data_IF_793095856003
#
_entry.id   IF_793095856003
#
_cell.length_a   1.000
_cell.length_b   1.000
_cell.length_c   1.000
_cell.angle_alpha   90.00
_cell.angle_beta   90.00
_cell.angle_gamma   90.00
#
_symmetry.space_group_name_H-M   'P 1'
#
loop_
_entity.id
_entity.type
_entity.pdbx_description
1 polymer ?
#
# COMPACT_ATOMS: atom_id res chain seq x y z
N UNK A 1 4.96 25.11 -18.34
CA UNK A 1 4.05 24.98 -19.43
C UNK A 1 4.29 23.88 -20.13
N UNK A 2 3.87 22.95 -20.48
CA UNK A 2 3.44 21.89 -20.69
C UNK A 2 4.15 21.66 -22.00
N UNK A 3 5.11 21.15 -21.78
CA UNK A 3 5.53 20.79 -23.46
C UNK A 3 5.45 19.51 -24.04
N UNK A 4 5.54 19.51 -24.76
CA UNK A 4 5.18 18.15 -25.57
C UNK A 4 6.15 17.38 -24.67
N UNK A 5 5.37 15.98 -24.70
CA UNK A 5 6.23 15.19 -23.65
C UNK A 5 6.18 15.01 -22.20
N UNK A 6 5.24 15.91 -21.89
CA UNK A 6 5.06 16.30 -21.01
C UNK A 6 6.34 16.18 -19.99
N UNK A 7 6.61 16.89 -19.46
CA UNK A 7 7.82 16.75 -18.25
C UNK A 7 7.61 16.05 -17.13
N UNK A 8 8.25 15.56 -16.03
CA UNK A 8 8.03 14.52 -15.31
C UNK A 8 7.20 15.56 -13.83
N UNK A 9 6.31 15.21 -13.53
CA UNK A 9 6.13 16.14 -12.47
C UNK A 9 6.77 16.29 -11.35
N UNK A 10 7.59 15.04 -10.61
CA UNK A 10 8.41 15.03 -9.74
C UNK A 10 10.03 15.56 -10.68
N UNK A 11 10.45 16.08 -10.30
CA UNK A 11 12.50 16.11 -10.40
C UNK A 11 12.75 15.19 -9.67
N UNK A 12 12.81 14.60 -9.19
CA UNK A 12 13.51 13.23 -8.60
C UNK A 12 13.11 12.48 -7.88
N UNK A 13 13.52 11.15 -7.59
CA UNK A 13 12.96 9.96 -7.05
C UNK A 13 12.32 10.92 -5.32
N UNK A 14 13.50 11.08 -4.90
CA UNK A 14 13.73 11.57 -3.57
C UNK A 14 12.90 12.85 -3.18
N UNK A 15 12.61 13.59 -4.27
CA UNK A 15 11.00 14.63 -4.22
C UNK A 15 9.85 14.46 -4.24
N UNK A 16 9.88 13.09 -5.22
CA UNK A 16 8.05 12.17 -5.17
C UNK A 16 8.28 11.82 -3.50
N UNK A 17 9.52 10.72 -3.18
CA UNK A 17 9.45 9.58 -2.18
C UNK A 17 8.67 11.09 -0.77
N UNK A 18 9.67 12.28 -0.45
CA UNK A 18 9.64 13.13 0.15
C UNK A 18 8.10 13.15 0.86
N UNK A 19 7.42 13.95 -0.44
CA UNK A 19 5.86 14.10 -0.88
C UNK A 19 5.20 13.33 -0.23
N UNK A 20 5.34 11.89 -0.35
CA UNK A 20 4.52 10.65 0.20
C UNK A 20 4.74 10.79 1.38
N UNK A 21 5.49 11.11 1.92
CA UNK A 21 6.14 11.23 3.55
C UNK A 21 5.50 11.99 4.00
N UNK A 22 5.31 13.54 3.41
CA UNK A 22 4.86 14.71 4.03
C UNK A 22 3.06 14.32 4.00
N UNK A 23 2.59 13.56 2.86
CA UNK A 23 1.32 13.31 2.81
C UNK A 23 0.59 12.35 3.68
N UNK A 24 1.50 11.34 4.08
CA UNK A 24 1.19 10.37 5.13
C UNK A 24 1.18 10.69 6.31
N UNK A 25 1.84 11.45 6.94
CA UNK A 25 2.41 12.13 7.52
C UNK A 25 0.99 12.86 8.20
N UNK A 26 0.37 13.96 7.07
CA UNK A 26 -1.10 14.73 7.40
C UNK A 26 -1.95 13.12 7.58
N UNK A 27 -1.94 12.54 7.47
CA UNK A 27 -3.16 11.50 7.69
C UNK A 27 -2.66 11.47 8.78
N UNK A 28 -1.76 10.82 9.35
CA UNK A 28 -1.28 10.08 10.87
C UNK A 28 -1.61 10.95 11.46
N UNK A 29 -1.46 12.23 11.05
CA UNK A 29 -1.63 13.69 12.25
C UNK A 29 -3.58 14.20 12.04
N UNK A 30 -4.57 13.77 11.26
CA UNK A 30 -5.48 13.55 10.97
C UNK A 30 -5.57 15.21 10.40
N UNK A 31 -4.79 16.00 9.95
CA UNK A 31 -4.77 16.66 8.90
C UNK A 31 -5.75 16.83 7.55
N UNK A 32 -5.21 16.06 7.28
CA UNK A 32 -5.50 15.23 5.76
C UNK A 32 -6.44 13.65 5.93
N UNK A 33 -8.24 13.81 5.84
CA UNK A 33 -8.73 12.76 6.26
C UNK A 33 -8.85 12.06 5.03
N UNK A 34 -8.05 10.92 4.92
CA UNK A 34 -8.22 10.24 4.06
C UNK A 34 -7.62 8.63 4.38
N UNK A 35 -7.31 7.68 3.12
CA UNK A 35 -6.60 6.50 3.37
C UNK A 35 -5.18 6.89 2.13
N UNK A 36 -4.12 6.62 2.42
CA UNK A 36 -3.30 6.78 1.83
C UNK A 36 -3.02 6.22 0.31
N UNK A 37 -4.25 6.20 -0.54
CA UNK A 37 -4.02 6.02 -1.64
C UNK A 37 -3.54 7.10 -2.96
N UNK A 38 -3.19 6.44 -4.24
CA UNK A 38 -2.84 7.20 -4.99
C UNK A 38 -3.51 8.46 -5.44
N UNK A 39 -5.10 8.04 -5.48
CA UNK A 39 -5.70 8.99 -5.41
C UNK A 39 -5.61 9.87 -4.49
N UNK A 40 -5.96 10.01 -3.66
CA UNK A 40 -5.82 10.57 -2.37
C UNK A 40 -4.13 11.48 -2.13
N UNK A 41 -3.41 10.79 -2.78
CA UNK A 41 -2.36 11.62 -2.68
C UNK A 41 -2.31 12.89 -4.39
N UNK A 42 -3.03 12.27 -5.09
CA UNK A 42 -3.28 13.30 -6.29
C UNK A 42 -3.75 14.11 -5.89
N UNK A 43 -4.81 14.16 -4.99
CA UNK A 43 -5.72 15.03 -4.28
C UNK A 43 -4.62 16.05 -3.41
N UNK A 44 -4.77 15.50 -2.56
CA UNK A 44 -3.79 16.36 -1.83
C UNK A 44 -2.41 17.47 -2.42
N UNK A 45 -1.76 16.89 -3.49
CA UNK A 45 -0.75 17.30 -4.12
C UNK A 45 -1.56 18.46 -5.21
N UNK A 46 -2.54 18.10 -5.77
CA UNK A 46 -3.57 19.34 -5.89
C UNK A 46 -3.82 20.30 -5.45
N UNK A 47 -4.25 20.11 -4.40
CA UNK A 47 -4.77 20.95 -3.38
C UNK A 47 -3.54 21.95 -2.57
N UNK A 48 -2.63 21.45 -2.56
CA UNK A 48 -1.13 22.24 -2.01
C UNK A 48 -0.41 22.54 -3.23
N UNK A 49 0.12 22.45 -3.97
CA UNK A 49 1.01 22.21 -5.14
C UNK A 49 0.03 22.68 -6.31
N UNK A 50 0.84 21.95 -7.40
CA UNK A 50 0.30 21.61 -8.68
C UNK A 50 -0.66 20.63 -9.05
N UNK A 51 -2.29 20.63 -10.00
CA UNK A 51 -2.65 19.77 -10.17
C UNK A 51 -1.88 18.29 -10.80
N UNK A 52 -2.35 17.37 -10.59
CA UNK A 52 -2.06 15.95 -10.42
C UNK A 52 -2.66 14.96 -10.46
N UNK A 53 -2.51 13.94 -11.35
CA UNK A 53 -3.40 12.75 -11.75
C UNK A 53 -2.77 11.94 -11.71
N UNK A 54 -3.55 10.74 -11.97
CA UNK A 54 -3.17 9.26 -10.84
C UNK A 54 -1.95 9.08 -12.15
N UNK A 55 -2.74 9.48 -13.10
CA UNK A 55 -1.74 8.52 -14.33
C UNK A 55 -0.13 9.37 -14.13
N UNK A 56 -0.25 10.03 -13.36
CA UNK A 56 1.12 10.28 -12.57
C UNK A 56 1.86 10.17 -12.67
N UNK A 57 1.37 10.36 -11.16
CA UNK A 57 1.98 9.07 -10.28
C UNK A 57 2.18 7.99 -10.82
N UNK A 58 1.32 6.98 -11.44
CA UNK A 58 1.61 5.48 -11.67
C UNK A 58 2.96 5.63 -12.78
N UNK A 59 2.81 6.41 -13.63
CA UNK A 59 4.10 6.50 -14.00
C UNK A 59 5.36 6.85 -13.80
N UNK A 60 5.13 8.09 -12.60
CA UNK A 60 6.21 8.10 -11.75
C UNK A 60 7.23 6.88 -10.81
N UNK A 61 5.86 5.99 -10.55
CA UNK A 61 6.48 5.13 -9.69
C UNK A 61 6.80 4.20 -11.02
N UNK A 62 6.20 3.95 -11.98
CA UNK A 62 6.80 2.36 -12.63
C UNK A 62 7.83 2.93 -13.95
N UNK A 63 8.08 3.84 -14.69
CA UNK A 63 8.45 4.29 -15.48
C UNK A 63 9.97 5.17 -15.04
N UNK A 64 9.79 6.33 -14.11
CA UNK A 64 10.83 7.31 -13.80
C UNK A 64 11.50 6.96 -12.73
N UNK A 65 10.94 6.91 -12.04
CA UNK A 65 11.64 6.26 -10.53
C UNK A 65 10.77 4.61 -10.00
N UNK A 66 11.22 3.98 -10.36
CA UNK A 66 10.42 2.47 -10.00
C UNK A 66 11.55 2.62 -8.70
N UNK A 67 12.62 2.94 -8.62
CA UNK A 67 13.49 2.50 -7.09
C UNK A 67 12.70 2.66 -6.17
N UNK A 68 11.40 3.77 -5.75
CA UNK A 68 11.22 4.38 -4.33
C UNK A 68 9.61 3.61 -4.81
N UNK A 69 9.67 2.49 -5.71
CA UNK A 69 8.00 1.96 -5.10
C UNK A 69 7.93 0.96 -4.25
N UNK A 70 9.14 0.58 -3.95
CA UNK A 70 8.91 -0.54 -2.70
C UNK A 70 8.56 0.23 -1.33
N UNK A 71 9.21 1.40 -1.19
CA UNK A 71 9.47 2.37 -0.05
C UNK A 71 7.68 3.43 -0.16
N UNK A 72 7.00 3.38 -1.17
CA UNK A 72 6.16 3.83 -1.41
C UNK A 72 5.17 3.02 -0.90
N UNK A 73 5.51 1.99 -0.93
CA UNK A 73 4.20 0.87 -0.57
C UNK A 73 4.55 -0.02 0.36
N UNK A 74 5.81 0.29 1.31
CA UNK A 74 5.88 0.15 2.43
C UNK A 74 5.44 1.04 3.59
N UNK A 75 5.20 2.81 2.85
CA UNK A 75 4.71 2.95 4.32
C UNK A 75 3.17 3.36 3.83
N UNK A 76 2.60 3.27 2.43
CA UNK A 76 1.01 2.97 2.26
C UNK A 76 0.84 1.85 3.19
N UNK A 77 1.07 0.72 3.47
CA UNK A 77 0.90 -0.28 4.08
C UNK A 77 1.15 0.09 5.48
N UNK A 78 1.53 0.55 5.93
CA UNK A 78 2.02 0.97 7.87
C UNK A 78 0.77 1.53 8.12
N UNK A 79 0.97 3.02 7.04
CA UNK A 79 -0.56 4.03 7.01
C UNK A 79 -2.07 2.72 7.57
N UNK A 80 -2.13 2.46 6.51
CA UNK A 80 -3.52 1.76 6.65
C UNK A 80 -3.54 0.54 7.44
N UNK A 81 -2.28 -0.34 8.11
CA UNK A 81 -2.42 -1.34 9.07
C UNK A 81 -2.25 -0.39 10.45
N UNK A 82 -1.71 0.35 10.69
CA UNK A 82 -1.77 0.93 11.83
C UNK A 82 -3.41 2.12 12.42
N UNK A 83 -3.82 2.23 10.92
CA UNK A 83 -5.09 2.84 10.70
C UNK A 83 -6.09 1.97 11.03
N UNK A 84 -6.51 0.63 10.64
CA UNK A 84 -7.13 -0.39 10.70
C UNK A 84 -7.03 -0.80 12.65
N UNK A 85 -5.60 -1.44 13.12
CA UNK A 85 -5.47 -1.70 14.40
C UNK A 85 -6.15 -0.49 15.16
N UNK A 86 -5.79 0.64 14.77
CA UNK A 86 -5.98 1.70 15.79
C UNK A 86 -7.34 2.22 15.60
N UNK A 87 -8.64 1.34 15.04
CA UNK A 87 -9.89 2.15 14.50
C UNK A 87 -10.35 3.23 13.44
N UNK A 88 -9.01 3.82 13.45
CA UNK A 88 -9.21 5.05 11.82
C UNK A 88 -10.01 4.53 11.51
N UNK A 89 -9.80 3.36 10.66
CA UNK A 89 -10.12 2.80 9.47
C UNK A 89 -11.03 1.24 9.87
N UNK A 90 -11.96 1.19 8.81
CA UNK A 90 -12.68 -0.31 8.64
C UNK A 90 -11.76 -1.40 9.23
N UNK A 91 -11.42 -2.30 10.01
CA UNK A 91 -10.21 -3.56 9.72
C UNK A 91 -10.66 -4.26 8.78
N UNK A 92 -11.54 -4.86 7.93
CA UNK A 92 -12.01 -5.54 7.02
C UNK A 92 -11.28 -4.94 5.56
N UNK A 93 -11.98 -3.53 5.86
CA UNK A 93 -11.41 -2.93 4.59
C UNK A 93 -10.03 -2.37 4.74
N UNK A 94 -9.43 -2.11 5.63
CA UNK A 94 -8.00 -2.72 5.62
C UNK A 94 -7.07 -3.30 4.74
N UNK A 95 -7.71 -4.98 5.45
CA UNK A 95 -7.54 -6.02 5.27
C UNK A 95 -7.18 -5.97 3.34
N UNK A 96 -8.38 -5.53 2.73
CA UNK A 96 -8.62 -5.39 1.71
C UNK A 96 -7.80 -4.60 1.09
N UNK A 97 -7.65 -3.19 1.52
CA UNK A 97 -6.18 -2.50 1.03
C UNK A 97 -4.98 -2.80 0.75
N UNK A 98 -4.71 -3.81 2.41
CA UNK A 98 -3.18 -4.39 2.16
C UNK A 98 -3.17 -5.29 1.06
N UNK A 99 -4.02 -6.28 0.60
CA UNK A 99 -4.13 -7.03 -0.51
C UNK A 99 -4.13 -6.40 -1.64
N UNK A 100 -4.80 -5.57 -1.94
CA UNK A 100 -4.86 -5.20 -3.41
C UNK A 100 -3.95 -4.27 -3.67
N UNK A 101 -3.53 -3.52 -2.88
CA UNK A 101 -2.57 -2.13 -3.32
C UNK A 101 -1.22 -2.43 -2.34
N UNK A 102 -0.77 -3.47 -1.61
CA UNK A 102 0.30 -3.60 -0.83
C UNK A 102 1.09 -4.79 -0.87
N UNK A 103 0.19 -6.04 -1.86
CA UNK A 103 0.80 -6.83 -2.03
C UNK A 103 0.60 -7.99 -0.99
N UNK A 104 -0.03 -7.67 -0.06
CA UNK A 104 -0.15 -8.86 1.33
C UNK A 104 -0.87 -9.84 0.97
N UNK A 105 -0.77 -11.10 1.80
CA UNK A 105 -1.56 -11.96 0.99
C UNK A 105 -1.86 -12.90 2.78
N UNK A 106 -2.76 -13.30 2.47
CA UNK A 106 -3.38 -14.51 3.77
C UNK A 106 -2.39 -15.57 4.37
N UNK A 107 -1.20 -15.35 3.44
CA UNK A 107 -0.13 -16.39 4.12
C UNK A 107 0.65 -15.74 5.41
N UNK A 108 0.54 -14.28 5.18
CA UNK A 108 1.70 -13.41 5.66
C UNK A 108 2.83 -12.96 4.68
N UNK A 109 2.27 -13.27 3.82
CA UNK A 109 3.55 -12.80 2.84
C UNK A 109 3.36 -11.59 1.95
N UNK A 110 4.28 -11.05 1.34
CA UNK A 110 4.18 -10.07 0.26
C UNK A 110 4.30 -10.89 -0.61
N UNK A 111 3.39 -10.66 -1.48
CA UNK A 111 2.94 -11.26 -3.37
C UNK A 111 3.58 -10.27 -4.06
N UNK A 112 4.93 -10.21 -4.69
CA UNK A 112 5.43 -10.17 -6.10
C UNK A 112 4.90 -10.65 -6.77
N UNK A 113 3.91 -9.81 -7.76
CA UNK A 113 3.71 -10.35 -8.90
C UNK A 113 2.22 -10.98 -9.01
N UNK A 114 2.35 -12.52 -9.30
CA UNK A 114 0.80 -12.89 -9.50
C UNK A 114 0.78 -13.77 -8.23
N UNK A 115 -0.94 -13.72 -7.45
CA UNK A 115 -0.97 -14.63 -6.53
C UNK A 115 -1.65 -15.84 -7.15
N UNK A 116 -0.75 -16.93 -6.36
CA UNK A 116 -1.25 -18.21 -6.50
C UNK A 116 -2.33 -18.84 -5.41
N UNK A 117 -3.27 -18.70 -5.56
CA UNK A 117 -4.54 -18.98 -4.82
C UNK A 117 -4.18 -20.60 -4.21
N UNK A 118 -3.88 -21.57 -5.64
CA UNK A 118 -3.94 -22.99 -5.17
C UNK A 118 -2.54 -23.02 -3.73
N UNK A 119 -1.46 -21.97 -3.94
CA UNK A 119 -0.11 -22.57 -2.87
C UNK A 119 -0.84 -21.71 -1.46
N UNK A 120 -1.53 -20.96 -1.53
CA UNK A 120 -2.24 -20.30 -0.26
C UNK A 120 -3.06 -21.16 0.42
N UNK A 121 -3.98 -21.92 -0.28
CA UNK A 121 -4.62 -22.47 -0.06
C UNK A 121 -4.39 -23.94 0.93
N UNK A 122 -3.49 -24.43 0.02
CA UNK A 122 -2.46 -25.52 0.27
C UNK A 122 -1.73 -25.47 1.81
N UNK A 123 -0.96 -24.38 1.52
CA UNK A 123 -0.38 -23.87 3.00
C UNK A 123 -0.76 -23.71 3.76
N UNK A 124 -2.67 -22.76 3.89
CA UNK A 124 -3.33 -22.70 5.36
C UNK A 124 -3.94 -24.16 5.35
N UNK A 125 -4.45 -25.20 4.44
CA UNK A 125 -5.23 -26.55 5.11
C UNK A 125 -3.94 -27.18 5.87
N UNK A 126 -2.72 -27.16 5.74
CA UNK A 126 -1.98 -27.95 5.93
C UNK A 126 -1.61 -27.30 7.24
N UNK A 127 -1.59 -25.90 7.64
CA UNK A 127 -1.52 -25.39 9.15
C UNK A 127 -2.43 -25.72 9.57
N UNK A 128 -3.72 -25.68 9.27
CA UNK A 128 -5.08 -26.09 9.65
C UNK A 128 -5.25 -27.88 10.58
N UNK A 129 -4.41 -28.33 9.71
CA UNK A 129 -4.40 -29.81 10.23
C UNK A 129 -3.40 -30.18 10.81
N UNK A 130 -2.28 -29.35 11.01
CA UNK A 130 -1.20 -29.61 12.13
C UNK A 130 -1.53 -29.06 13.73
N UNK A 131 -2.32 -27.71 13.22
CA UNK A 131 -2.73 -27.57 14.92
C UNK A 131 -3.92 -28.28 15.30
N UNK A 132 -4.68 -28.96 14.30
CA UNK A 132 -5.92 -29.62 14.74
C UNK A 132 -5.14 -31.15 15.23
N UNK A 133 -3.86 -31.88 14.62
CA UNK A 133 -3.39 -32.65 15.41
C UNK A 133 -2.52 -32.76 16.76
N UNK A 134 -2.19 -31.45 17.31
CA UNK A 134 -1.59 -31.15 18.33
C UNK A 134 -2.05 -30.97 19.15
N UNK A 135 -3.45 -30.12 18.75
CA UNK A 135 -4.19 -29.99 19.66
C UNK A 135 -4.98 -30.98 20.38
N UNK A 136 -5.55 -32.21 19.42
CA UNK A 136 -5.99 -33.71 20.13
C UNK A 136 -5.09 -34.35 20.47
N UNK A 137 -3.84 -34.14 20.38
CA UNK A 137 -2.65 -34.87 21.19
C UNK A 137 -2.22 -34.30 22.34
N UNK A 138 -2.49 -33.07 22.56
CA UNK A 138 -2.79 -32.16 23.90
C UNK A 138 -3.73 -32.96 25.15
N UNK A 139 -4.69 -33.31 24.14
CA UNK A 139 -5.91 -33.15 24.70
C UNK A 139 -5.99 -34.85 25.17
N UNK A 140 -5.30 -35.91 24.70
CA UNK A 140 -4.89 -36.98 25.03
C UNK A 140 -3.58 -37.07 26.66
#
# INVERSE_FOLDING_TARGET
MAKRGQPKRFESAEQMIALWYDFCNEIVQNKFNSVPTQSAFCRWLSQNYEDTDRKTIYNSLNKYFPSIKNEFEQLQSDVIMQGGMMGKYNPTMSIFGLKNWCGWSDSGRIVTGRYDEEKAEDALSKALREEAERMQADAD
#
